data_IF_161927871451
#
_entry.id   IF_161927871451
#
_cell.length_a   1.000
_cell.length_b   1.000
_cell.length_c   1.000
_cell.angle_alpha   90.00
_cell.angle_beta   90.00
_cell.angle_gamma   90.00
#
_symmetry.space_group_name_H-M   'P 1'
#
loop_
_entity.id
_entity.type
_entity.pdbx_description
1 polymer ?
#
# COMPACT_ATOMS: atom_id res chain seq x y z
N UNK A 1 25.53 9.72 4.94
CA UNK A 1 24.91 9.47 4.02
C UNK A 1 23.19 9.00 4.61
N UNK A 2 22.45 9.89 5.62
CA UNK A 2 20.94 9.44 5.60
C UNK A 2 20.54 10.61 6.37
N UNK A 3 21.10 12.39 6.25
CA UNK A 3 20.06 13.24 6.72
C UNK A 3 18.58 13.08 6.15
N UNK A 4 18.74 12.96 4.77
CA UNK A 4 17.10 12.69 3.97
C UNK A 4 16.29 11.59 4.94
N UNK A 5 17.07 10.22 5.25
CA UNK A 5 16.10 9.23 5.78
C UNK A 5 15.89 9.70 6.90
N UNK A 6 16.83 10.21 7.60
CA UNK A 6 16.23 10.69 9.61
C UNK A 6 15.17 11.97 9.12
N UNK A 7 15.31 12.89 8.23
CA UNK A 7 13.99 13.65 7.90
C UNK A 7 12.66 12.99 7.58
N UNK A 8 12.87 11.87 6.58
CA UNK A 8 11.65 10.96 6.39
C UNK A 8 11.36 10.12 7.51
N UNK A 9 12.40 9.43 8.63
CA UNK A 9 12.12 9.13 9.78
C UNK A 9 11.32 9.90 10.89
N UNK A 10 11.54 11.09 10.82
CA UNK A 10 11.38 12.51 12.11
C UNK A 10 9.47 13.19 11.33
N UNK A 11 9.40 12.43 10.13
CA UNK A 11 7.64 12.92 9.18
C UNK A 11 7.40 11.98 9.56
N UNK A 12 7.30 10.55 9.82
CA UNK A 12 7.21 9.34 9.88
C UNK A 12 6.25 8.81 8.38
N UNK A 13 7.78 8.90 7.71
CA UNK A 13 7.51 8.53 6.02
C UNK A 13 8.30 7.06 5.94
N UNK A 14 7.99 6.35 6.79
CA UNK A 14 8.94 5.28 6.98
C UNK A 14 9.20 4.20 5.51
N UNK A 15 8.14 4.25 4.87
CA UNK A 15 8.19 3.64 3.24
C UNK A 15 8.52 4.23 2.79
N UNK A 16 8.91 5.43 2.37
CA UNK A 16 9.28 6.33 1.48
C UNK A 16 10.77 6.52 1.64
N UNK A 17 11.27 6.14 3.06
CA UNK A 17 12.52 5.87 3.41
C UNK A 17 13.25 4.65 2.74
N UNK A 18 12.56 3.61 3.13
CA UNK A 18 12.75 2.37 2.49
C UNK A 18 12.57 2.23 1.10
N UNK A 19 11.50 3.24 -0.01
CA UNK A 19 11.40 3.07 -0.91
C UNK A 19 12.57 3.98 -1.65
N UNK A 20 12.95 5.04 -1.14
CA UNK A 20 14.55 6.00 -1.77
C UNK A 20 15.72 4.63 -1.42
N UNK A 21 15.93 3.85 -0.07
CA UNK A 21 17.24 3.14 -0.45
C UNK A 21 17.31 1.92 -1.91
N UNK A 22 15.58 1.53 -1.80
CA UNK A 22 15.89 0.16 -3.02
C UNK A 22 15.74 1.49 -4.71
N UNK A 23 15.27 3.20 -4.64
CA UNK A 23 15.58 3.68 -6.00
C UNK A 23 17.15 3.49 -5.67
N UNK A 24 17.78 3.88 -4.82
CA UNK A 24 19.47 4.13 -4.33
C UNK A 24 20.15 2.99 -5.05
N UNK A 25 19.70 1.58 -4.62
CA UNK A 25 19.92 0.38 -5.17
C UNK A 25 19.70 0.27 -6.47
N UNK A 26 18.63 0.01 -6.95
CA UNK A 26 18.33 -0.01 -8.44
C UNK A 26 18.63 1.06 -9.64
N UNK A 27 19.66 1.63 -9.29
CA UNK A 27 19.28 3.16 -9.93
C UNK A 27 19.12 3.02 -11.46
N UNK A 28 19.12 1.96 -12.59
CA UNK A 28 19.01 1.95 -13.68
C UNK A 28 17.58 1.98 -13.89
N UNK A 29 16.83 1.29 -13.17
CA UNK A 29 15.61 0.93 -13.36
C UNK A 29 14.83 2.61 -13.02
N UNK A 30 15.24 3.45 -12.63
CA UNK A 30 14.49 4.90 -12.61
C UNK A 30 15.49 6.00 -13.23
N UNK A 31 16.15 5.29 -14.26
CA UNK A 31 16.95 6.12 -15.03
C UNK A 31 16.15 7.30 -16.08
N UNK A 32 15.42 6.45 -16.49
CA UNK A 32 14.56 7.19 -17.44
C UNK A 32 13.50 7.70 -16.96
N UNK A 33 13.06 8.07 -15.47
CA UNK A 33 11.96 8.89 -15.07
C UNK A 33 12.85 10.07 -14.46
N UNK A 34 11.93 11.02 -14.43
CA UNK A 34 11.98 12.51 -13.94
C UNK A 34 11.99 12.20 -12.80
N UNK A 35 12.59 13.68 -11.59
CA UNK A 35 12.98 13.90 -10.37
C UNK A 35 11.37 13.90 -9.96
N UNK A 36 10.21 14.06 -10.34
CA UNK A 36 9.29 14.27 -9.91
C UNK A 36 8.51 13.02 -9.98
N UNK A 37 8.70 12.01 -11.43
CA UNK A 37 7.78 10.74 -11.13
C UNK A 37 8.52 9.97 -10.17
N UNK A 38 10.24 9.75 -10.00
CA UNK A 38 10.52 8.79 -8.85
C UNK A 38 10.51 9.45 -7.36
N UNK A 39 9.59 10.82 -7.15
CA UNK A 39 9.27 11.26 -5.95
C UNK A 39 7.85 10.98 -5.48
N UNK A 40 6.89 10.68 -6.92
CA UNK A 40 5.74 10.14 -6.98
C UNK A 40 5.77 8.83 -6.45
N UNK A 41 6.71 8.30 -7.17
CA UNK A 41 6.64 6.82 -6.33
C UNK A 41 7.39 6.48 -5.18
N UNK A 42 7.85 7.26 -4.36
CA UNK A 42 8.27 7.05 -3.28
C UNK A 42 6.73 7.73 -2.50
N UNK A 43 6.04 8.89 -2.56
CA UNK A 43 4.90 9.36 -2.02
C UNK A 43 3.47 8.00 -2.00
N UNK A 44 3.47 7.45 -3.68
CA UNK A 44 2.49 6.38 -3.71
C UNK A 44 3.08 5.34 -2.78
N UNK A 45 4.33 5.04 -2.81
CA UNK A 45 4.20 3.65 -1.60
C UNK A 45 4.35 3.93 -0.46
N UNK A 46 4.41 5.27 0.10
CA UNK A 46 3.87 5.42 1.66
C UNK A 46 2.17 5.66 2.04
N UNK A 47 1.30 6.57 0.93
CA UNK A 47 0.11 6.26 0.94
C UNK A 47 -0.73 4.74 0.81
N UNK A 48 0.11 3.95 -0.25
CA UNK A 48 -0.19 2.80 -0.15
C UNK A 48 -0.23 2.07 1.14
N UNK A 49 0.85 1.88 1.33
CA UNK A 49 1.44 1.07 2.99
C UNK A 49 0.51 1.80 4.42
N UNK A 50 0.02 3.62 4.02
CA UNK A 50 -0.47 3.99 5.43
C UNK A 50 -2.27 3.11 5.20
N UNK A 51 -2.65 3.30 3.82
CA UNK A 51 -3.95 2.76 3.74
C UNK A 51 -4.17 1.03 4.18
N UNK A 52 -3.10 0.33 3.45
CA UNK A 52 -2.90 -1.17 4.09
C UNK A 52 -2.97 -1.33 5.35
N UNK A 53 -1.88 -0.41 5.90
CA UNK A 53 -1.79 -0.44 7.65
C UNK A 53 -3.15 0.07 8.44
N UNK A 54 -3.40 0.85 7.49
CA UNK A 54 -4.81 1.33 8.20
C UNK A 54 -6.27 0.05 8.10
N UNK A 55 -6.24 -0.50 6.98
CA UNK A 55 -7.01 -1.71 6.55
C UNK A 55 -6.74 -2.73 7.67
N UNK A 56 -5.71 -3.03 7.88
CA UNK A 56 -5.01 -4.52 8.66
C UNK A 56 -5.22 -3.86 10.13
N UNK A 57 -5.31 -2.89 10.81
CA UNK A 57 -5.64 -2.48 11.90
C UNK A 57 -7.30 -2.10 12.07
N UNK A 58 -8.13 -1.60 11.25
CA UNK A 58 -9.49 -2.06 11.35
C UNK A 58 -10.11 -3.79 10.87
N UNK A 59 -9.32 -4.11 10.47
CA UNK A 59 -9.62 -5.87 10.00
C UNK A 59 -9.22 -6.69 11.63
N UNK A 60 -8.41 -6.11 12.18
CA UNK A 60 -7.96 -6.56 13.78
C UNK A 60 -8.94 -5.98 14.53
N UNK A 61 -9.41 -4.94 14.89
CA UNK A 61 -10.53 -4.14 15.71
C UNK A 61 -11.61 -4.77 15.36
N UNK A 62 -12.25 -5.20 14.25
CA UNK A 62 -13.46 -5.76 13.75
C UNK A 62 -13.47 -7.48 14.63
N UNK A 63 -12.64 -7.97 15.18
CA UNK A 63 -12.62 -9.68 15.54
C UNK A 63 -13.46 -10.38 14.94
N UNK A 64 -13.72 -10.37 13.41
CA UNK A 64 -13.98 -11.35 12.87
C UNK A 64 -13.53 -12.83 13.42
N UNK A 65 -15.18 -13.43 13.65
CA UNK A 65 -14.75 -14.78 14.03
C UNK A 65 -14.30 -15.60 12.77
N UNK A 66 -14.66 -15.21 11.85
CA UNK A 66 -14.10 -15.92 10.73
C UNK A 66 -13.31 -15.13 9.50
N UNK A 67 -11.81 -15.56 9.09
CA UNK A 67 -10.53 -14.67 8.91
C UNK A 67 -11.78 -14.18 6.71
N UNK A 68 -12.47 -14.36 6.80
CA UNK A 68 -12.61 -14.65 5.30
C UNK A 68 -12.34 -13.24 4.85
N UNK A 69 -12.06 -13.76 3.17
CA UNK A 69 -11.70 -12.55 2.25
C UNK A 69 -13.17 -12.30 1.97
N UNK A 70 -13.06 -11.29 0.75
CA UNK A 70 -13.96 -10.81 -0.45
C UNK A 70 -13.84 -11.99 -1.36
N UNK A 71 -12.70 -12.65 -2.14
CA UNK A 71 -12.27 -13.79 -2.68
C UNK A 71 -13.39 -14.79 -2.76
N UNK A 72 -13.23 -14.73 -1.08
CA UNK A 72 -14.10 -16.81 -0.83
C UNK A 72 -16.15 -16.23 -0.80
N UNK A 73 -16.13 -15.08 -1.54
CA UNK A 73 -17.70 -14.97 -1.74
C UNK A 73 -18.17 -15.98 -2.67
N UNK A 74 -19.03 -17.34 -1.96
CA UNK A 74 -19.87 -17.75 -3.37
C UNK A 74 -21.29 -16.94 -3.47
N UNK A 75 -20.96 -16.34 -5.08
CA UNK A 75 -22.12 -16.03 -5.69
C UNK A 75 -22.34 -17.36 -6.16
N UNK A 76 -23.80 -17.92 -5.47
CA UNK A 76 -24.93 -18.74 -5.51
C UNK A 76 -26.44 -17.90 -6.19
N UNK A 77 -27.11 -18.60 -6.97
CA UNK A 77 -28.20 -17.69 -7.64
C UNK A 77 -29.43 -17.53 -6.71
N UNK A 78 -29.40 -18.56 -5.64
CA UNK A 78 -29.96 -18.42 -5.04
C UNK A 78 -30.09 -17.28 -3.67
N UNK A 79 -29.67 -16.53 -3.57
CA UNK A 79 -28.88 -15.42 -2.51
C UNK A 79 -29.20 -13.95 -3.05
N UNK A 80 -29.15 -13.85 -4.19
CA UNK A 80 -29.54 -12.32 -4.96
C UNK A 80 -28.16 -11.76 -4.85
N UNK A 81 -27.39 -12.25 -4.70
CA UNK A 81 -25.47 -11.66 -4.83
C UNK A 81 -25.42 -11.56 -6.07
N UNK A 82 -25.24 -10.68 -6.13
CA UNK A 82 -24.38 -9.94 -8.05
C UNK A 82 -23.22 -9.81 -7.93
N UNK A 83 -22.16 -10.79 -8.26
CA UNK A 83 -21.08 -10.02 -8.30
C UNK A 83 -20.99 -8.81 -9.03
N UNK A 84 -21.29 -8.83 -10.60
CA UNK A 84 -21.02 -7.37 -10.77
C UNK A 84 -21.39 -5.88 -9.84
N UNK A 85 -22.26 -5.81 -8.59
CA UNK A 85 -23.09 -5.30 -7.99
C UNK A 85 -22.01 -5.20 -6.54
N UNK A 86 -20.94 -5.94 -6.47
CA UNK A 86 -20.27 -5.86 -5.33
C UNK A 86 -18.48 -6.04 -5.46
N UNK A 87 -18.33 -5.74 -6.81
CA UNK A 87 -16.67 -5.26 -7.13
C UNK A 87 -17.04 -3.77 -6.73
N UNK A 88 -15.86 -3.55 -5.41
CA UNK A 88 -15.03 -2.70 -4.96
C UNK A 88 -13.86 -2.18 -6.00
#
# INVERSE_FOLDING_TARGET
MDHLNEQLKTLRMGHAALALDQQREQLSTYAELSFEERLSLLLECELLNRDQTKIQRLKRQAKLRLNAQASQLIYKEGRGLMRAKMSC
#
